data_IF_402774085948
#
_entry.id   IF_402774085948
#
_cell.length_a   1.000
_cell.length_b   1.000
_cell.length_c   1.000
_cell.angle_alpha   90.00
_cell.angle_beta   90.00
_cell.angle_gamma   90.00
#
_symmetry.space_group_name_H-M   'P 1'
#
loop_
_entity.id
_entity.type
_entity.pdbx_description
1 polymer ?
#
# COMPACT_ATOMS: atom_id res chain seq x y z
N UNK A 1 22.26 -11.91 3.53
CA UNK A 1 21.81 -12.71 2.42
C UNK A 1 20.69 -13.15 2.45
N UNK A 2 20.85 -14.53 2.63
CA UNK A 2 19.93 -15.52 2.69
C UNK A 2 18.67 -15.15 3.67
N UNK A 3 18.38 -14.34 4.84
CA UNK A 3 17.24 -13.91 5.42
C UNK A 3 16.59 -12.86 4.07
N UNK A 4 17.04 -12.09 3.80
CA UNK A 4 16.70 -11.18 2.76
C UNK A 4 15.94 -11.63 1.63
N UNK A 5 16.48 -12.24 1.14
CA UNK A 5 16.14 -13.25 -0.15
C UNK A 5 14.45 -14.14 0.40
N UNK A 6 15.03 -14.55 1.57
CA UNK A 6 13.30 -15.31 1.65
C UNK A 6 12.66 -14.46 2.57
N UNK A 7 12.79 -13.10 2.43
CA UNK A 7 12.08 -12.36 3.05
C UNK A 7 10.65 -12.42 2.11
N UNK A 8 11.17 -12.49 0.84
CA UNK A 8 10.40 -12.07 -0.22
C UNK A 8 9.35 -13.35 -0.86
N UNK A 9 9.10 -14.38 0.12
CA UNK A 9 8.88 -15.44 -0.34
C UNK A 9 7.01 -15.27 -0.65
N UNK A 10 6.23 -13.98 0.44
CA UNK A 10 5.34 -13.86 -0.01
C UNK A 10 4.25 -13.56 -1.39
N UNK A 11 5.67 -13.01 -2.04
CA UNK A 11 5.42 -12.54 -3.49
C UNK A 11 5.06 -14.07 -4.16
N UNK A 12 5.16 -14.81 -3.59
CA UNK A 12 5.08 -16.18 -4.49
C UNK A 12 4.00 -17.14 -4.09
N UNK A 13 3.32 -16.77 -3.20
CA UNK A 13 1.96 -17.12 -2.60
C UNK A 13 0.85 -16.08 -3.70
N UNK A 14 0.36 -16.89 -4.60
CA UNK A 14 -0.52 -16.72 -5.62
C UNK A 14 -1.90 -17.16 -4.91
N UNK A 15 -2.07 -18.04 -4.14
CA UNK A 15 -3.17 -18.33 -3.41
C UNK A 15 -2.92 -19.20 -1.74
N UNK A 16 -3.93 -18.91 -0.76
CA UNK A 16 -4.02 -19.36 0.49
C UNK A 16 -3.13 -21.31 0.65
N UNK A 17 -3.99 -21.56 -0.71
CA UNK A 17 -4.00 -23.15 -0.24
C UNK A 17 -1.88 -23.44 -0.98
N UNK A 18 -1.57 -22.46 -1.43
CA UNK A 18 -0.09 -22.84 -1.58
C UNK A 18 0.47 -22.84 -0.59
N UNK A 19 0.62 -22.06 0.60
CA UNK A 19 1.39 -21.54 1.71
C UNK A 19 1.84 -22.57 2.52
N UNK A 20 1.33 -23.43 2.88
CA UNK A 20 1.51 -24.89 3.78
C UNK A 20 3.02 -25.37 2.48
N UNK A 21 2.46 -25.92 1.20
CA UNK A 21 3.61 -26.77 0.44
C UNK A 21 4.62 -25.82 0.09
N UNK A 22 4.55 -24.67 0.16
CA UNK A 22 5.72 -23.93 0.04
C UNK A 22 6.44 -23.73 1.41
N UNK A 23 6.21 -23.23 2.84
CA UNK A 23 6.36 -23.41 3.65
C UNK A 23 7.23 -25.03 3.90
N UNK A 24 6.80 -26.20 3.46
CA UNK A 24 7.28 -27.50 3.81
C UNK A 24 8.49 -28.13 2.92
N UNK A 25 8.01 -27.06 1.56
CA UNK A 25 9.37 -27.21 -0.11
C UNK A 25 11.00 -26.52 0.61
N UNK A 26 10.72 -25.75 1.88
CA UNK A 26 11.85 -25.09 2.00
C UNK A 26 12.56 -25.65 2.74
N UNK A 27 11.92 -27.26 3.54
CA UNK A 27 12.72 -28.28 4.08
C UNK A 27 13.64 -27.40 5.36
N UNK A 28 12.99 -26.52 6.10
CA UNK A 28 13.38 -25.83 7.25
C UNK A 28 13.14 -26.54 8.47
N UNK A 29 14.52 -27.89 8.87
CA UNK A 29 13.89 -27.94 10.41
C UNK A 29 13.88 -27.07 11.28
N UNK A 30 12.77 -26.14 12.10
CA UNK A 30 12.80 -25.00 13.18
C UNK A 30 13.56 -25.71 14.20
N UNK A 31 14.63 -25.31 14.31
CA UNK A 31 15.86 -25.27 15.62
C UNK A 31 14.57 -23.94 16.59
N UNK A 32 14.51 -24.52 17.82
CA UNK A 32 14.00 -23.43 18.43
C UNK A 32 14.68 -22.25 18.58
N UNK A 33 14.32 -21.13 19.18
CA UNK A 33 14.79 -19.84 19.14
C UNK A 33 15.87 -19.87 19.75
N UNK A 34 15.82 -20.70 21.21
CA UNK A 34 17.06 -20.35 22.03
C UNK A 34 18.62 -20.95 21.27
N UNK A 35 18.45 -21.92 20.22
CA UNK A 35 19.23 -22.72 19.69
C UNK A 35 20.02 -21.83 18.13
N UNK A 36 19.06 -21.37 17.84
CA UNK A 36 19.66 -19.99 16.69
C UNK A 36 20.56 -18.83 17.45
N UNK A 37 20.32 -18.58 18.53
CA UNK A 37 20.92 -18.10 19.43
C UNK A 37 21.98 -18.06 19.79
N UNK A 38 22.54 -19.25 19.98
CA UNK A 38 23.85 -20.07 20.55
C UNK A 38 24.24 -20.35 19.53
N UNK A 39 24.15 -20.94 18.21
CA UNK A 39 25.05 -20.92 17.18
C UNK A 39 25.30 -19.97 16.22
N UNK A 40 25.00 -18.40 16.56
CA UNK A 40 25.34 -16.94 16.52
C UNK A 40 27.25 -16.74 16.94
N UNK A 41 27.64 -16.67 15.72
CA UNK A 41 28.97 -16.57 16.28
C UNK A 41 29.29 -14.92 16.20
N UNK A 42 30.64 -14.59 16.42
CA UNK A 42 31.06 -13.60 17.13
C UNK A 42 30.93 -12.32 16.28
N UNK A 43 29.83 -11.66 15.76
CA UNK A 43 29.58 -10.71 14.82
C UNK A 43 28.84 -9.43 15.96
N UNK A 44 29.35 -8.33 15.48
CA UNK A 44 28.98 -6.99 16.97
C UNK A 44 27.48 -7.14 16.89
N UNK A 45 26.66 -7.52 16.17
CA UNK A 45 25.26 -7.21 16.17
C UNK A 45 24.17 -8.15 15.99
N UNK A 46 24.69 -9.38 16.58
CA UNK A 46 24.20 -10.78 16.65
C UNK A 46 22.65 -10.66 17.29
N UNK A 47 22.58 -10.17 18.44
CA UNK A 47 21.51 -9.98 19.38
C UNK A 47 20.54 -9.29 18.70
N UNK A 48 20.89 -8.57 17.81
CA UNK A 48 19.60 -7.47 17.61
C UNK A 48 19.29 -8.56 15.63
N UNK A 49 19.77 -8.77 15.37
CA UNK A 49 19.45 -9.78 13.74
C UNK A 49 18.98 -11.36 14.49
N UNK A 50 19.43 -11.44 15.56
CA UNK A 50 19.18 -12.81 16.57
C UNK A 50 17.46 -12.65 16.85
N UNK A 51 17.05 -11.68 17.24
CA UNK A 51 15.62 -11.36 17.50
C UNK A 51 15.07 -11.18 16.20
N UNK A 52 15.00 -10.33 14.96
CA UNK A 52 14.50 -10.59 13.53
C UNK A 52 14.67 -12.23 12.81
N UNK A 53 15.55 -12.86 13.14
CA UNK A 53 15.55 -13.95 12.97
C UNK A 53 14.15 -15.00 13.56
N UNK A 54 14.29 -14.60 14.70
CA UNK A 54 13.21 -15.30 15.80
C UNK A 54 11.62 -15.07 14.86
N UNK A 55 12.04 -13.90 14.81
CA UNK A 55 10.59 -12.87 14.34
C UNK A 55 10.09 -13.28 12.99
N UNK A 56 10.99 -14.05 12.27
CA UNK A 56 10.56 -14.59 10.87
C UNK A 56 10.17 -15.95 11.25
N UNK A 57 11.37 -17.22 11.97
CA UNK A 57 10.79 -18.39 12.41
C UNK A 57 9.07 -18.27 12.74
N UNK A 58 9.23 -17.60 13.74
CA UNK A 58 7.65 -17.47 14.49
C UNK A 58 6.44 -17.44 13.15
N UNK A 59 7.00 -16.53 12.25
CA UNK A 59 6.27 -15.76 11.04
C UNK A 59 5.94 -16.90 9.96
N UNK A 60 6.67 -17.97 10.30
CA UNK A 60 6.81 -18.78 9.11
C UNK A 60 5.65 -19.95 9.93
N UNK A 61 6.22 -20.36 11.34
CA UNK A 61 5.05 -21.26 11.77
C UNK A 61 4.16 -20.85 12.02
N UNK A 62 3.65 -19.31 12.19
CA UNK A 62 2.20 -19.04 12.33
C UNK A 62 1.45 -18.84 10.62
N UNK A 63 2.05 -19.35 9.48
CA UNK A 63 1.69 -19.33 8.15
C UNK A 63 1.96 -20.87 8.03
N UNK A 64 2.22 -21.55 8.73
CA UNK A 64 2.12 -23.10 8.19
C UNK A 64 0.94 -23.44 8.77
N UNK A 65 0.35 -23.07 9.95
CA UNK A 65 -0.80 -23.12 10.88
C UNK A 65 -1.79 -22.29 9.88
N UNK A 66 -1.38 -21.72 9.33
CA UNK A 66 -2.65 -20.84 8.46
C UNK A 66 -3.29 -19.58 10.25
N UNK A 67 -2.42 -19.10 10.81
CA UNK A 67 -2.67 -18.86 11.67
C UNK A 67 -2.28 -17.14 11.66
N UNK A 68 -3.26 -16.41 10.87
CA UNK A 68 -2.96 -15.36 10.34
C UNK A 68 -3.02 -14.17 10.76
N UNK A 69 -3.84 -14.05 12.39
CA UNK A 69 -3.49 -12.97 13.26
C UNK A 69 -1.88 -13.06 13.99
N UNK A 70 -1.27 -14.34 14.33
CA UNK A 70 -0.05 -14.69 14.81
C UNK A 70 0.89 -14.23 13.80
N UNK A 71 0.71 -14.92 12.33
CA UNK A 71 1.11 -14.10 11.63
C UNK A 71 1.23 -12.63 11.13
N UNK A 72 0.63 -11.88 11.46
CA UNK A 72 0.62 -10.87 10.96
C UNK A 72 1.72 -9.94 12.43
N UNK A 73 1.08 -10.53 13.69
CA UNK A 73 1.84 -9.90 14.74
C UNK A 73 3.37 -10.16 15.16
N UNK A 74 3.55 -11.42 14.34
CA UNK A 74 5.10 -11.44 14.41
C UNK A 74 5.89 -10.77 12.74
N UNK A 75 5.15 -10.68 11.94
CA UNK A 75 5.48 -10.01 10.49
C UNK A 75 6.06 -8.05 11.14
N UNK A 76 4.74 -8.37 12.15
CA UNK A 76 5.24 -6.37 12.63
C UNK A 76 6.29 -6.18 13.67
N UNK A 77 5.94 -7.53 14.34
CA UNK A 77 7.10 -7.46 15.26
C UNK A 77 8.65 -7.62 14.59
N UNK A 78 8.93 -8.63 13.68
CA UNK A 78 10.17 -8.26 12.71
C UNK A 78 9.92 -7.08 11.74
N UNK A 79 9.30 -6.14 11.29
CA UNK A 79 9.64 -4.09 10.65
C UNK A 79 9.91 -3.37 11.95
N UNK A 80 9.84 -3.86 12.85
CA UNK A 80 9.74 -3.52 14.52
C UNK A 80 11.12 -3.59 14.59
N UNK A 81 11.89 -4.76 14.91
CA UNK A 81 13.07 -5.10 14.84
C UNK A 81 14.01 -4.68 14.01
N UNK A 82 13.76 -4.94 12.56
CA UNK A 82 14.47 -4.64 11.64
C UNK A 82 14.55 -2.81 10.99
N UNK A 83 13.31 -2.09 12.06
CA UNK A 83 13.79 -0.41 12.20
C UNK A 83 14.42 -0.07 13.20
N UNK A 84 14.27 -0.82 14.34
CA UNK A 84 15.31 -0.47 15.01
C UNK A 84 16.85 -0.78 15.22
N UNK A 85 17.33 -1.90 14.21
CA UNK A 85 18.70 -1.73 13.62
C UNK A 85 18.96 -0.29 12.52
N UNK A 86 18.17 -0.38 11.85
CA UNK A 86 18.43 0.62 10.62
C UNK A 86 18.06 1.83 10.98
N UNK A 87 18.29 2.79 12.35
CA UNK A 87 18.44 4.09 13.06
C UNK A 87 19.97 3.84 13.02
N UNK A 88 20.49 2.82 13.27
CA UNK A 88 22.38 2.53 13.27
C UNK A 88 23.05 2.00 12.03
N UNK A 89 22.27 1.84 11.28
CA UNK A 89 22.71 1.24 9.86
C UNK A 89 22.74 2.57 8.76
N UNK A 90 23.56 1.67 7.63
CA UNK A 90 23.59 3.16 6.53
C UNK A 90 22.51 2.63 5.72
N UNK A 91 22.52 3.32 4.15
CA UNK A 91 21.67 2.93 3.20
C UNK A 91 21.22 1.59 2.96
N UNK A 92 22.17 0.88 2.81
CA UNK A 92 21.62 -0.98 2.82
C UNK A 92 20.51 -1.38 3.67
N UNK A 93 20.52 -1.10 4.50
CA UNK A 93 19.28 -1.89 5.54
C UNK A 93 18.21 -1.17 4.84
N UNK A 94 18.19 -0.25 3.81
CA UNK A 94 16.69 0.16 3.06
C UNK A 94 15.84 -0.91 2.55
N UNK A 95 16.68 -1.63 1.71
CA UNK A 95 15.97 -2.94 1.24
C UNK A 95 15.80 -4.04 1.99
N UNK A 96 16.29 -4.42 3.01
CA UNK A 96 15.35 -5.15 3.94
C UNK A 96 14.25 -4.67 4.57
N UNK A 97 14.30 -3.50 4.83
CA UNK A 97 13.07 -2.90 5.81
C UNK A 97 12.11 -2.36 4.40
N UNK A 98 12.24 -2.47 3.36
CA UNK A 98 11.15 -2.48 1.93
C UNK A 98 10.33 -3.25 1.88
N UNK A 99 11.45 -4.87 2.02
CA UNK A 99 10.52 -5.89 2.09
C UNK A 99 9.96 -6.33 2.60
N UNK A 100 10.93 -6.17 4.46
CA UNK A 100 9.44 -6.69 5.77
C UNK A 100 8.44 -5.53 5.67
N UNK A 101 8.35 -4.61 5.19
CA UNK A 101 7.32 -3.63 5.29
C UNK A 101 6.05 -3.98 4.68
N UNK A 102 6.27 -4.68 3.18
CA UNK A 102 5.82 -4.74 1.62
C UNK A 102 5.20 -6.17 2.03
N UNK A 103 6.04 -7.19 2.51
CA UNK A 103 5.46 -8.70 2.84
C UNK A 103 4.35 -8.32 3.91
N UNK A 104 4.64 -7.80 5.53
CA UNK A 104 3.63 -7.24 6.20
C UNK A 104 2.10 -6.75 5.33
N UNK A 105 2.20 -5.95 4.83
CA UNK A 105 1.11 -4.76 4.26
C UNK A 105 0.86 -6.24 3.10
N UNK A 106 1.39 -7.32 2.52
CA UNK A 106 0.51 -8.34 1.66
C UNK A 106 0.08 -9.40 2.31
N UNK A 107 0.25 -9.19 3.81
CA UNK A 107 -0.53 -10.26 4.51
C UNK A 107 -1.49 -9.99 5.09
N UNK A 108 -1.38 -8.63 5.48
CA UNK A 108 -3.00 -8.13 6.00
C UNK A 108 -4.15 -8.29 4.60
N UNK A 109 -3.48 -7.45 3.79
CA UNK A 109 -4.58 -7.62 2.53
C UNK A 109 -4.94 -9.03 1.93
N UNK A 110 -4.32 -10.24 2.27
CA UNK A 110 -4.34 -11.55 2.11
C UNK A 110 -5.38 -11.99 3.23
N UNK A 111 -5.31 -11.38 4.90
CA UNK A 111 -6.12 -11.84 5.49
C UNK A 111 -7.71 -11.24 5.63
N UNK A 112 -7.28 -9.74 5.08
CA UNK A 112 -9.06 -9.02 5.29
C UNK A 112 -9.86 -9.67 4.06
N UNK A 113 -8.84 -10.33 2.75
CA UNK A 113 -9.54 -11.39 1.64
C UNK A 113 -10.15 -12.34 2.40
N UNK A 114 -10.01 -13.14 3.25
CA UNK A 114 -10.29 -14.29 3.78
C UNK A 114 -11.21 -14.57 4.37
N UNK A 115 -12.37 -15.35 4.64
CA UNK A 115 -13.06 -15.64 5.34
C UNK A 115 -12.96 -15.48 6.87
N UNK A 116 -11.64 -15.59 7.71
CA UNK A 116 -11.67 -15.66 8.50
C UNK A 116 -11.41 -14.22 9.13
N UNK A 117 -11.57 -13.69 8.28
CA UNK A 117 -11.51 -11.82 8.84
C UNK A 117 -12.77 -11.60 9.05
N UNK A 118 -13.72 -11.68 8.38
CA UNK A 118 -15.38 -11.67 8.07
C UNK A 118 -16.04 -12.36 9.32
N UNK A 119 -15.48 -13.53 9.81
CA UNK A 119 -16.14 -14.19 10.90
C UNK A 119 -15.68 -12.98 12.12
N UNK A 120 -14.52 -12.73 12.38
CA UNK A 120 -13.48 -11.99 13.54
C UNK A 120 -14.08 -10.80 13.56
N UNK A 121 -14.76 -9.82 12.37
CA UNK A 121 -15.24 -8.64 12.25
C UNK A 121 -16.49 -8.89 12.97
N UNK A 122 -17.39 -9.77 12.89
CA UNK A 122 -18.69 -10.48 13.43
C UNK A 122 -18.52 -10.80 15.03
N UNK A 123 -17.69 -11.08 15.19
CA UNK A 123 -17.16 -11.58 16.81
C UNK A 123 -16.80 -10.06 17.12
N UNK A 124 -16.18 -9.35 17.01
CA UNK A 124 -15.92 -8.13 17.69
C UNK A 124 -17.00 -7.38 17.62
N UNK A 125 -17.59 -7.13 16.66
CA UNK A 125 -18.94 -6.08 16.42
C UNK A 125 -19.91 -6.98 17.94
N UNK A 126 -20.44 -8.31 18.11
CA UNK A 126 -20.96 -8.52 18.88
C UNK A 126 -20.33 -8.06 20.57
N UNK A 127 -19.15 -8.31 20.11
CA UNK A 127 -18.47 -8.04 21.82
C UNK A 127 -18.45 -6.70 22.04
N UNK A 128 -18.53 -5.50 21.16
CA UNK A 128 -18.54 -4.09 21.08
C UNK A 128 -20.50 -3.93 21.69
N UNK A 129 -21.54 -4.82 21.71
CA UNK A 129 -22.35 -4.48 21.89
C UNK A 129 -23.20 -4.87 23.64
N UNK A 130 -22.22 -5.59 23.49
CA UNK A 130 -22.16 -6.42 24.98
C UNK A 130 -21.33 -6.17 26.29
N UNK A 131 -20.38 -5.11 25.90
CA UNK A 131 -19.22 -5.56 27.54
C UNK A 131 -18.68 -4.08 27.94
N UNK A 132 -19.52 -3.41 28.65
CA UNK A 132 -18.72 -1.93 29.62
C UNK A 132 -17.28 -2.87 30.18
N UNK A 133 -16.25 -2.36 29.59
CA UNK A 133 -14.83 -2.98 29.81
C UNK A 133 -13.86 -4.04 29.39
N UNK A 134 -14.35 -3.71 27.87
CA UNK A 134 -13.48 -4.37 26.82
C UNK A 134 -11.63 -3.34 26.88
N UNK A 135 -10.66 -4.36 27.34
CA UNK A 135 -9.48 -4.10 26.69
C UNK A 135 -8.89 -3.15 25.31
N UNK A 136 -8.56 -1.79 25.40
CA UNK A 136 -8.66 -1.35 23.87
C UNK A 136 -7.97 -1.80 23.32
N UNK A 137 -8.59 -2.69 22.60
CA UNK A 137 -7.44 -3.61 21.37
C UNK A 137 -7.64 -2.47 20.01
N UNK A 138 -6.19 -2.36 19.49
CA UNK A 138 -5.62 -1.34 18.34
C UNK A 138 -7.29 -2.24 17.49
N UNK A 139 -7.36 -1.28 16.57
CA UNK A 139 -8.14 -2.08 15.44
C UNK A 139 -6.77 -2.75 13.91
N UNK A 140 -7.06 -3.78 13.35
CA UNK A 140 -6.22 -4.05 12.54
C UNK A 140 -5.53 -3.16 11.33
N UNK A 141 -6.17 -1.93 10.73
CA UNK A 141 -6.06 -0.74 9.87
C UNK A 141 -4.94 0.12 11.11
N UNK A 142 -5.34 0.60 12.35
CA UNK A 142 -4.49 0.97 13.18
C UNK A 142 -2.88 0.58 13.65
N UNK A 143 -3.16 -0.84 14.22
CA UNK A 143 -2.03 -1.68 14.03
C UNK A 143 -0.71 -1.76 13.19
N UNK A 144 -1.57 -2.00 11.54
CA UNK A 144 -1.17 -1.89 10.15
C UNK A 144 -0.05 -0.38 10.11
N UNK A 145 -1.06 0.38 9.93
CA UNK A 145 -0.82 2.29 10.08
C UNK A 145 1.06 2.05 11.17
N UNK A 146 0.59 1.77 12.27
CA UNK A 146 1.70 2.18 13.29
C UNK A 146 2.84 1.07 12.95
N UNK A 147 3.07 0.27 12.82
CA UNK A 147 3.88 -0.92 11.45
C UNK A 147 5.05 0.02 10.95
N UNK A 148 3.93 0.70 9.75
CA UNK A 148 4.51 1.09 8.70
C UNK A 148 4.79 2.38 8.53
N UNK A 149 4.34 3.26 10.18
CA UNK A 149 5.09 4.74 10.31
C UNK A 149 6.54 4.18 10.99
N UNK A 150 6.71 3.37 11.31
CA UNK A 150 8.05 3.09 12.39
C UNK A 150 9.24 3.27 11.34
N UNK A 151 9.48 2.64 9.99
CA UNK A 151 10.26 2.45 9.28
C UNK A 151 10.25 3.98 7.86
N UNK A 152 8.89 4.27 7.70
CA UNK A 152 8.89 6.00 7.53
C UNK A 152 9.44 6.77 8.29
N UNK A 153 9.42 6.68 9.96
CA UNK A 153 9.82 7.86 10.40
C UNK A 153 11.55 7.74 10.93
N UNK A 154 11.90 6.50 10.60
CA UNK A 154 13.79 6.15 10.73
C UNK A 154 14.15 6.63 9.56
N UNK A 155 13.75 6.40 7.69
CA UNK A 155 14.28 7.23 6.84
C UNK A 155 14.08 8.71 6.80
N UNK A 156 12.90 8.90 7.21
CA UNK A 156 12.63 10.96 7.08
C UNK A 156 13.45 11.56 8.64
N UNK A 157 14.00 10.78 9.56
CA UNK A 157 14.72 11.87 10.14
C UNK A 157 16.08 11.43 10.26
N UNK A 158 16.16 10.66 9.39
CA UNK A 158 17.82 10.06 9.07
C UNK A 158 18.64 11.49 8.73
N UNK A 159 19.85 11.41 9.60
CA UNK A 159 20.85 13.45 9.65
C UNK A 159 21.55 12.88 8.42
N UNK A 160 22.16 11.54 8.15
CA UNK A 160 23.06 11.63 7.14
C UNK A 160 22.36 11.81 5.29
N UNK A 161 20.85 11.95 5.25
CA UNK A 161 20.47 12.03 4.30
C UNK A 161 20.06 10.96 2.98
N UNK A 162 21.40 9.80 3.64
CA UNK A 162 21.31 8.63 2.64
C UNK A 162 19.88 7.94 2.59
N UNK A 163 19.05 7.72 4.01
CA UNK A 163 17.53 6.87 3.83
C UNK A 163 16.63 7.61 3.40
N UNK A 164 16.83 9.03 3.28
CA UNK A 164 15.96 9.94 2.65
C UNK A 164 15.17 9.31 1.13
N UNK A 165 16.09 8.84 0.55
CA UNK A 165 15.58 8.09 -0.94
C UNK A 165 14.29 6.88 -0.73
N UNK A 166 14.22 6.25 0.59
CA UNK A 166 13.33 5.38 0.73
C UNK A 166 12.34 5.63 1.15
N UNK A 167 12.44 7.42 1.56
CA UNK A 167 10.72 7.70 2.15
C UNK A 167 9.77 7.85 1.40
N UNK A 168 9.87 7.80 0.43
CA UNK A 168 8.49 7.68 -1.11
C UNK A 168 8.30 6.29 -0.87
N UNK A 169 9.01 5.59 -0.74
CA UNK A 169 8.42 3.96 -0.69
C UNK A 169 7.29 3.62 0.27
N UNK A 170 7.78 3.91 1.92
CA UNK A 170 7.33 4.04 2.72
C UNK A 170 5.95 5.06 2.89
N UNK A 171 6.44 5.99 2.25
CA UNK A 171 4.85 6.89 2.18
C UNK A 171 3.58 6.53 1.16
N UNK A 172 4.20 5.54 0.03
CA UNK A 172 3.39 5.10 -0.49
C UNK A 172 2.79 3.82 -0.46
N UNK A 173 3.28 3.18 0.85
CA UNK A 173 2.66 2.09 1.28
C UNK A 173 2.03 2.65 2.60
N UNK A 174 2.29 3.53 3.09
CA UNK A 174 1.32 4.32 4.19
C UNK A 174 -0.18 4.95 3.31
N UNK A 175 0.10 5.51 2.59
CA UNK A 175 -1.06 5.71 1.83
C UNK A 175 -1.98 4.83 0.58
N UNK A 176 -1.18 3.62 0.61
CA UNK A 176 -2.27 2.69 -0.03
C UNK A 176 -2.80 2.25 1.51
N UNK A 177 -2.35 2.19 2.81
CA UNK A 177 -3.12 1.37 3.71
C UNK A 177 -4.23 2.59 4.11
N UNK A 178 -3.70 3.89 4.16
CA UNK A 178 -4.69 5.07 4.68
C UNK A 178 -5.96 5.11 3.93
N UNK A 179 -6.14 5.01 2.50
CA UNK A 179 -6.89 4.98 1.49
C UNK A 179 -8.09 3.82 1.60
N UNK A 180 -7.53 2.34 1.92
CA UNK A 180 -7.73 1.20 1.91
C UNK A 180 -8.62 1.15 2.53
N UNK A 181 -8.62 1.87 3.85
CA UNK A 181 -9.14 1.67 5.06
C UNK A 181 -9.80 3.53 5.34
N UNK A 182 -10.16 3.96 4.68
CA UNK A 182 -10.58 5.20 4.73
C UNK A 182 -10.31 6.20 5.60
N UNK A 183 -8.86 6.04 5.29
CA UNK A 183 -8.96 7.05 6.96
C UNK A 183 -8.06 7.87 6.21
N UNK A 184 -8.67 9.10 5.37
CA UNK A 184 -8.22 9.99 4.57
C UNK A 184 -7.41 11.70 5.41
N UNK A 185 -8.13 11.63 6.39
CA UNK A 185 -7.32 12.59 7.20
C UNK A 185 -5.63 11.90 7.18
N UNK A 186 -5.32 10.82 8.02
CA UNK A 186 -4.18 10.41 8.34
C UNK A 186 -3.42 10.50 7.19
N UNK A 187 -4.25 10.31 5.75
CA UNK A 187 -3.05 10.59 4.41
C UNK A 187 -2.85 11.70 4.12
N UNK A 188 -3.82 13.11 4.82
CA UNK A 188 -3.88 14.39 4.36
C UNK A 188 -2.64 15.11 5.35
N UNK A 189 -2.59 14.26 6.88
CA UNK A 189 -1.34 14.98 7.50
C UNK A 189 -0.13 14.30 7.30
N UNK A 190 -0.29 13.22 6.83
CA UNK A 190 1.18 12.30 6.15
C UNK A 190 1.86 13.33 4.79
N UNK A 191 0.72 14.11 3.52
CA UNK A 191 1.09 14.77 3.16
C UNK A 191 1.62 16.41 3.42
N UNK A 192 1.10 16.89 4.64
CA UNK A 192 1.60 17.96 5.42
C UNK A 192 3.41 17.86 5.36
N UNK A 193 3.35 16.80 6.87
CA UNK A 193 4.72 16.41 6.68
C UNK A 193 5.66 16.44 6.06
N UNK A 194 5.17 15.47 4.54
CA UNK A 194 6.35 15.90 3.36
C UNK A 194 6.80 17.07 2.63
N UNK A 195 5.81 17.46 2.74
CA UNK A 195 5.81 18.94 2.13
C UNK A 195 6.72 19.50 2.97
N UNK A 196 6.38 19.79 4.65
CA UNK A 196 7.19 20.22 5.25
C UNK A 196 8.35 20.10 5.93
N UNK A 197 8.44 18.61 5.12
CA UNK A 197 9.85 17.80 5.36
C UNK A 197 11.12 18.27 4.63
N UNK A 198 12.34 18.82 5.78
CA UNK A 198 13.47 19.51 4.96
C UNK A 198 14.40 18.27 4.05
N UNK A 199 15.49 18.52 3.05
CA UNK A 199 15.96 17.70 2.34
C UNK A 199 15.34 16.34 1.85
N UNK A 200 14.45 16.35 1.69
CA UNK A 200 13.40 15.05 0.80
C UNK A 200 14.18 15.07 -0.33
N UNK A 201 14.64 14.20 -1.55
CA UNK A 201 15.14 14.37 -2.58
C UNK A 201 14.36 14.57 -3.74
N UNK A 202 14.68 15.47 -4.63
CA UNK A 202 13.38 15.41 -5.44
C UNK A 202 12.55 14.10 -6.44
N UNK A 203 11.71 14.09 -6.64
CA UNK A 203 10.90 13.02 -7.42
C UNK A 203 11.33 12.27 -8.60
N UNK A 204 12.22 13.52 -9.32
CA UNK A 204 13.04 13.08 -10.38
C UNK A 204 14.10 12.39 -10.47
N UNK A 205 14.52 12.00 -9.02
CA UNK A 205 16.20 11.15 -8.52
C UNK A 205 15.10 9.79 -7.50
N UNK A 206 13.89 9.53 -7.55
CA UNK A 206 13.40 8.94 -7.22
C UNK A 206 13.06 7.65 -8.23
N UNK A 207 13.31 6.16 -8.09
CA UNK A 207 12.53 4.67 -9.16
C UNK A 207 11.63 5.31 -9.79
N UNK A 208 11.16 5.36 -10.66
CA UNK A 208 9.83 6.17 -11.73
C UNK A 208 8.62 5.36 -10.60
N UNK A 209 8.46 4.56 -10.97
CA UNK A 209 7.25 3.50 -9.84
C UNK A 209 6.65 3.74 -8.61
N UNK A 210 7.96 4.57 -7.79
CA UNK A 210 7.90 5.08 -6.68
C UNK A 210 7.18 6.61 -6.66
N UNK A 211 7.92 7.21 -7.77
CA UNK A 211 7.66 8.52 -8.04
C UNK A 211 6.33 9.01 -8.45
N UNK A 212 5.83 8.00 -9.59
CA UNK A 212 4.06 7.91 -9.97
C UNK A 212 3.44 7.71 -9.13
N UNK A 213 3.42 6.58 -8.60
CA UNK A 213 2.60 5.85 -7.06
C UNK A 213 2.50 7.22 -6.01
N UNK A 214 3.51 8.12 -6.27
CA UNK A 214 3.40 9.32 -5.16
C UNK A 214 2.46 10.14 -5.28
N UNK A 215 2.31 10.77 -6.83
CA UNK A 215 2.30 11.48 -7.40
C UNK A 215 0.37 11.18 -7.73
N UNK A 216 0.11 9.93 -7.86
CA UNK A 216 -1.15 9.51 -8.01
C UNK A 216 -1.81 9.33 -6.41
N UNK A 217 -1.53 9.07 -5.53
CA UNK A 217 -2.11 9.37 -4.30
C UNK A 217 -1.93 10.37 -3.72
N UNK A 218 -1.16 11.37 -3.77
CA UNK A 218 -1.20 12.70 -3.13
C UNK A 218 -2.47 13.59 -4.01
N UNK A 219 -2.45 13.45 -5.79
CA UNK A 219 -3.81 14.06 -6.18
C UNK A 219 -5.13 13.63 -5.81
N UNK A 220 -4.89 11.74 -5.05
CA UNK A 220 -5.95 11.31 -4.88
C UNK A 220 -6.28 12.23 -3.50
N UNK A 221 -5.39 12.57 -2.75
CA UNK A 221 -5.88 13.19 -1.46
C UNK A 221 -6.08 14.75 -1.62
N UNK A 222 -5.43 15.69 -2.46
CA UNK A 222 -6.16 16.96 -3.12
C UNK A 222 -7.41 16.75 -3.40
N UNK A 223 -7.60 15.60 -4.74
CA UNK A 223 -9.41 15.66 -4.87
C UNK A 223 -10.49 15.58 -4.39
N UNK A 224 -10.16 14.52 -2.67
CA UNK A 224 -10.61 14.47 -1.79
C UNK A 224 -11.61 15.75 -1.43
N UNK A 225 -10.49 16.73 -1.14
CA UNK A 225 -11.37 18.11 -0.36
C UNK A 225 -11.90 19.17 -0.97
N UNK A 226 -11.48 18.95 -2.80
CA UNK A 226 -11.81 19.60 -3.71
C UNK A 226 -11.07 21.40 -3.82
N UNK A 227 -10.35 20.93 -2.62
CA UNK A 227 -9.14 22.27 -2.56
C UNK A 227 -8.15 22.82 -3.39
N UNK A 228 -7.65 21.97 -4.30
CA UNK A 228 -6.73 22.13 -5.09
C UNK A 228 -6.74 21.11 -6.61
N UNK A 229 -7.55 20.98 -6.98
CA UNK A 229 -7.96 20.51 -8.61
C UNK A 229 -7.18 20.18 -9.83
N UNK A 230 -6.56 21.73 -9.85
CA UNK A 230 -5.51 21.82 -11.07
C UNK A 230 -4.06 21.30 -10.54
N UNK A 231 -3.71 21.36 -9.54
CA UNK A 231 -3.39 20.94 -8.69
C UNK A 231 -2.88 19.16 -8.89
N UNK A 232 -3.65 18.66 -8.69
CA UNK A 232 -4.06 17.58 -8.86
C UNK A 232 -4.24 16.95 -10.12
N UNK A 233 -4.84 17.86 -11.06
CA UNK A 233 -4.71 17.14 -12.37
C UNK A 233 -3.44 17.51 -13.46
N UNK A 234 -2.49 18.18 -12.88
CA UNK A 234 -0.98 18.56 -13.18
C UNK A 234 -0.64 17.00 -12.53
N UNK A 235 -0.45 16.60 -11.68
CA UNK A 235 0.18 15.13 -10.74
C UNK A 235 -0.14 14.22 -11.53
N UNK A 236 -1.40 14.24 -12.41
CA UNK A 236 -1.65 13.11 -12.53
C UNK A 236 -1.04 12.99 -13.66
N UNK A 237 -1.47 14.08 -14.87
CA UNK A 237 -0.75 14.48 -15.98
C UNK A 237 0.70 13.69 -16.29
N UNK A 238 1.52 14.63 -15.35
CA UNK A 238 2.93 14.09 -14.77
C UNK A 238 3.24 12.64 -14.41
N UNK A 239 2.08 11.62 -13.66
CA UNK A 239 2.44 10.89 -13.28
C UNK A 239 1.81 9.55 -15.10
N UNK A 240 1.02 10.24 -15.78
CA UNK A 240 0.36 9.65 -16.68
C UNK A 240 1.74 9.40 -18.29
N UNK A 241 1.94 10.56 -18.15
CA UNK A 241 3.63 10.67 -18.84
C UNK A 241 5.15 9.86 -18.65
N UNK A 242 4.96 9.97 -17.56
CA UNK A 242 5.65 8.87 -16.91
C UNK A 242 5.86 7.30 -16.77
N UNK A 243 4.18 7.07 -17.35
CA UNK A 243 3.73 5.73 -17.34
C UNK A 243 4.24 5.45 -18.38
N UNK A 244 3.61 6.15 -19.27
CA UNK A 244 3.69 6.34 -20.79
C UNK A 244 4.74 5.99 -21.39
N UNK A 245 6.00 6.28 -20.71
CA UNK A 245 7.27 6.28 -21.14
C UNK A 245 8.24 5.36 -20.89
N UNK A 246 7.27 4.21 -19.64
CA UNK A 246 7.85 3.10 -19.44
C UNK A 246 7.37 1.93 -20.57
N UNK A 247 8.70 0.76 -20.62
CA UNK A 247 8.32 -0.09 -21.08
C UNK A 247 6.91 -1.11 -21.02
N UNK A 248 6.06 -1.31 -21.49
CA UNK A 248 4.79 -1.68 -21.95
C UNK A 248 4.99 -3.08 -21.05
N UNK A 249 4.53 -2.98 -19.90
CA UNK A 249 4.61 -4.23 -19.04
C UNK A 249 2.58 -3.63 -18.68
N UNK A 250 2.38 -5.19 -18.46
CA UNK A 250 0.94 -5.14 -17.98
C UNK A 250 -0.12 -4.34 -17.07
N UNK A 251 1.15 -4.04 -16.12
CA UNK A 251 0.81 -3.66 -14.30
C UNK A 251 0.93 -1.96 -15.03
N UNK A 252 1.80 -1.65 -16.57
CA UNK A 252 1.55 -0.06 -16.53
C UNK A 252 0.15 0.53 -17.18
N UNK A 253 -0.05 -0.88 -17.87
CA UNK A 253 -1.53 -0.34 -18.55
C UNK A 253 -2.49 0.03 -17.31
N UNK A 254 -2.99 -0.66 -16.29
CA UNK A 254 -3.64 -0.52 -15.25
C UNK A 254 -3.48 0.06 -14.22
N UNK A 255 -1.85 0.83 -14.63
CA UNK A 255 -1.73 2.35 -14.02
C UNK A 255 -2.09 3.28 -14.24
N UNK A 256 -2.33 2.94 -16.01
CA UNK A 256 -2.64 4.40 -16.33
C UNK A 256 -4.23 4.68 -16.52
N UNK A 257 -4.85 3.24 -16.52
CA UNK A 257 -6.43 3.35 -16.25
C UNK A 257 -7.01 3.99 -15.07
N UNK A 258 -5.85 3.40 -13.84
CA UNK A 258 -6.30 4.26 -12.34
C UNK A 258 -6.02 5.39 -12.49
N UNK A 259 -4.99 5.93 -13.50
CA UNK A 259 -4.84 7.79 -13.41
C UNK A 259 -6.05 8.13 -14.21
N UNK A 260 -6.16 7.76 -15.04
CA UNK A 260 -7.15 8.24 -16.09
C UNK A 260 -8.59 8.15 -15.44
N UNK A 261 -9.02 7.24 -14.58
CA UNK A 261 -10.04 7.27 -13.57
C UNK A 261 -10.40 8.92 -13.20
N UNK A 262 -9.31 9.25 -12.38
CA UNK A 262 -9.46 10.76 -11.91
C UNK A 262 -9.29 11.72 -12.77
N UNK A 263 -8.56 11.74 -13.56
CA UNK A 263 -8.06 12.62 -15.12
C UNK A 263 -9.06 12.49 -15.64
N UNK A 264 -10.26 12.14 -16.18
CA UNK A 264 -11.03 11.95 -17.38
C UNK A 264 -12.26 13.16 -16.40
N UNK A 265 -12.90 12.68 -15.37
CA UNK A 265 -13.76 13.49 -14.63
C UNK A 265 -13.32 15.37 -14.17
N UNK A 266 -11.71 15.07 -13.95
CA UNK A 266 -11.22 16.40 -13.36
C UNK A 266 -10.96 17.56 -14.82
N UNK A 267 -10.64 17.18 -15.84
CA UNK A 267 -10.18 17.44 -17.07
C UNK A 267 -11.92 18.07 -17.36
N UNK A 268 -12.87 17.02 -17.35
CA UNK A 268 -14.24 17.67 -17.43
C UNK A 268 -14.38 18.67 -16.47
N UNK A 269 -14.78 18.62 -15.47
CA UNK A 269 -15.04 19.49 -14.25
C UNK A 269 -13.80 21.03 -14.59
N UNK A 270 -12.52 21.47 -14.88
CA UNK A 270 -11.71 21.86 -15.15
C UNK A 270 -12.14 22.63 -15.98
N UNK A 271 -11.63 22.03 -17.47
CA UNK A 271 -12.07 22.57 -18.44
C UNK A 271 -12.70 21.99 -19.41
N UNK A 272 -13.97 21.79 -18.74
CA UNK A 272 -15.10 21.40 -20.03
C UNK A 272 -14.83 20.29 -21.34
N UNK A 273 -13.65 19.44 -21.22
CA UNK A 273 -12.92 18.82 -22.15
C UNK A 273 -13.52 17.38 -21.84
N UNK A 274 -14.22 16.93 -23.44
CA UNK A 274 -14.62 15.59 -23.34
C UNK A 274 -13.54 14.80 -23.47
N UNK A 275 -13.61 13.53 -23.09
CA UNK A 275 -12.47 12.54 -23.97
C UNK A 275 -12.56 12.12 -25.58
N UNK A 276 -11.45 12.12 -26.25
CA UNK A 276 -11.48 11.87 -27.19
C UNK A 276 -12.01 10.19 -27.87
N UNK A 277 -12.35 10.06 -28.83
CA UNK A 277 -12.49 8.80 -29.38
C UNK A 277 -11.36 7.71 -29.71
N UNK A 278 -10.15 8.36 -29.45
CA UNK A 278 -8.92 7.68 -29.97
C UNK A 278 -8.54 7.07 -28.05
N UNK A 279 -9.15 8.35 -26.82
CA UNK A 279 -8.92 7.14 -25.53
C UNK A 279 -9.38 5.86 -25.35
N UNK A 280 -10.56 5.86 -25.89
CA UNK A 280 -11.78 4.73 -25.49
C UNK A 280 -11.26 3.85 -26.31
N UNK A 281 -10.30 3.95 -27.49
CA UNK A 281 -10.10 2.69 -28.46
C UNK A 281 -8.84 2.40 -27.49
N UNK A 282 -7.85 3.26 -27.15
CA UNK A 282 -6.57 2.93 -26.02
C UNK A 282 -6.74 1.86 -24.96
N UNK A 283 -8.00 2.34 -24.38
CA UNK A 283 -8.64 1.93 -23.16
C UNK A 283 -9.71 1.35 -23.19
N UNK A 284 -10.05 -0.08 -23.72
CA UNK A 284 -11.17 -0.64 -23.70
C UNK A 284 -11.98 -0.89 -22.43
N UNK A 285 -11.14 -0.75 -21.35
CA UNK A 285 -11.94 -1.14 -19.52
C UNK A 285 -12.68 0.71 -19.17
N UNK A 286 -12.14 1.04 -19.88
CA UNK A 286 -12.52 2.72 -19.50
C UNK A 286 -13.31 3.08 -19.95
N UNK A 287 -13.74 2.51 -21.41
CA UNK A 287 -14.63 2.84 -22.35
C UNK A 287 -15.39 2.02 -21.75
N UNK A 288 -15.51 0.99 -21.50
CA UNK A 288 -17.03 -0.15 -20.92
C UNK A 288 -17.77 0.32 -19.94
N UNK A 289 -16.57 1.03 -18.85
CA UNK A 289 -17.07 1.99 -17.84
C UNK A 289 -17.72 2.92 -18.21
N UNK A 290 -16.80 4.31 -18.67
CA UNK A 290 -17.05 5.50 -18.56
C UNK A 290 -17.89 6.41 -19.60
N UNK A 291 -17.65 5.44 -21.09
CA UNK A 291 -17.98 5.91 -22.75
C UNK A 291 -19.68 6.75 -22.35
N UNK A 292 -20.21 5.59 -22.00
CA UNK A 292 -21.92 5.81 -21.92
C UNK A 292 -22.01 7.41 -21.23
N UNK A 293 -21.68 7.53 -20.18
CA UNK A 293 -22.00 8.75 -19.25
C UNK A 293 -21.57 10.03 -20.02
N UNK A 294 -19.99 10.10 -21.03
CA UNK A 294 -19.75 11.18 -21.50
C UNK A 294 -20.19 11.26 -22.84
N UNK A 295 -21.05 10.18 -23.44
CA UNK A 295 -22.13 10.30 -24.15
C UNK A 295 -23.47 11.33 -23.92
N UNK A 296 -23.71 10.69 -22.68
CA UNK A 296 -25.36 11.25 -22.65
C UNK A 296 -24.17 13.05 -22.05
N UNK A 297 -23.95 13.18 -21.21
CA UNK A 297 -22.96 14.77 -21.08
C UNK A 297 -22.81 15.21 -22.32
N UNK A 298 -22.49 14.81 -23.52
CA UNK A 298 -22.60 15.46 -24.78
C UNK A 298 -23.67 16.06 -25.54
N UNK A 299 -24.94 14.81 -24.98
CA UNK A 299 -25.94 15.08 -25.76
C UNK A 299 -27.38 16.16 -24.45
N UNK A 300 -26.76 16.41 -23.65
CA UNK A 300 -27.41 16.92 -22.95
C UNK A 300 -28.55 16.28 -22.00
N UNK A 301 -28.11 14.77 -22.11
CA UNK A 301 -29.38 13.69 -21.49
C UNK A 301 -29.31 13.42 -20.37
N UNK A 302 -29.52 14.35 -19.54
CA UNK A 302 -29.70 14.30 -17.68
C UNK A 302 -30.17 12.88 -17.79
N UNK A 303 -31.05 12.18 -17.75
CA UNK A 303 -31.73 11.53 -17.39
C UNK A 303 -30.85 9.78 -17.58
N UNK A 304 -30.51 9.57 -19.00
CA UNK A 304 -29.43 8.81 -19.20
C UNK A 304 -28.30 9.03 -18.67
N UNK A 305 -27.35 10.43 -18.22
CA UNK A 305 -26.45 10.27 -17.47
C UNK A 305 -26.46 9.89 -15.67
N UNK A 306 -27.91 9.97 -14.99
CA UNK A 306 -28.13 9.44 -14.26
C UNK A 306 -28.42 8.02 -13.91
N UNK A 307 -28.87 7.44 -15.37
CA UNK A 307 -29.28 6.29 -15.15
C UNK A 307 -27.71 5.36 -15.27
N UNK A 308 -26.73 6.09 -16.24
CA UNK A 308 -25.32 5.08 -16.31
C UNK A 308 -24.91 5.40 -15.17
N UNK A 309 -24.71 6.79 -14.29
CA UNK A 309 -24.00 6.71 -13.56
C UNK A 309 -24.37 6.00 -12.04
N UNK A 310 -25.73 5.45 -12.03
CA UNK A 310 -26.33 4.82 -10.97
C UNK A 310 -25.71 3.27 -11.33
N UNK A 311 -25.43 2.31 -12.17
CA UNK A 311 -24.94 1.45 -13.11
C UNK A 311 -23.91 1.31 -12.54
N UNK A 312 -23.29 2.05 -12.50
CA UNK A 312 -21.76 1.99 -12.03
C UNK A 312 -21.55 2.40 -10.92
N UNK A 313 -22.39 3.19 -9.83
CA UNK A 313 -21.92 3.89 -8.83
C UNK A 313 -21.19 2.71 -7.59
N UNK A 314 -21.21 1.64 -7.88
CA UNK A 314 -20.02 0.98 -6.62
C UNK A 314 -18.94 0.89 -7.35
N UNK A 315 -18.96 0.91 -8.57
CA UNK A 315 -16.94 0.79 -9.29
C UNK A 315 -16.90 2.48 -8.91
N UNK A 316 -17.44 3.49 -8.94
CA UNK A 316 -17.11 5.18 -8.59
C UNK A 316 -16.59 5.29 -7.48
N UNK A 317 -17.48 4.85 -6.11
CA UNK A 317 -17.74 4.52 -4.89
C UNK A 317 -15.91 3.81 -4.53
N UNK A 318 -15.74 2.67 -5.08
CA UNK A 318 -14.26 2.23 -4.71
C UNK A 318 -13.17 2.30 -5.01
N UNK A 319 -13.60 3.40 -6.25
CA UNK A 319 -12.63 4.25 -7.01
C UNK A 319 -12.20 5.83 -6.33
N UNK A 320 -13.07 6.17 -5.23
CA UNK A 320 -13.23 7.85 -5.02
C UNK A 320 -13.38 8.50 -5.93
N UNK A 321 -13.98 8.06 -6.85
CA UNK A 321 -14.32 9.33 -7.61
C UNK A 321 -15.85 9.32 -7.76
N UNK A 322 -16.82 9.34 -7.15
CA UNK A 322 -18.13 9.59 -7.14
C UNK A 322 -18.72 10.72 -7.30
N UNK A 323 -18.03 11.12 -6.31
CA UNK A 323 -18.07 12.94 -5.94
C UNK A 323 -17.54 13.62 -7.10
N UNK A 324 -17.42 13.27 -8.09
CA UNK A 324 -17.02 14.11 -9.69
C UNK A 324 -18.23 14.10 -10.47
N UNK A 325 -19.60 12.83 -10.02
CA UNK A 325 -20.51 12.92 -11.10
C UNK A 325 -21.99 13.01 -10.31
#
# INVERSE_FOLDING_TARGET
ATVAENLSFLDKINSLDSVPDYVQSKSIEMLPPSEVLKNGGSFKNVNQWGTVVIAYFNLLSSLKHLDFKNAIKDSSNMVSEVSKIARNEDRWICAPLMTVTSELRKLVMIYIQSSDYDADVKLQEKRKQGQFGADFQLSLDEELANALQRPFKVCLSDKSDEKKGAVYFFANELFRTYIKFEKFDAARNMCKVLLHSPNLPSLSYVPKSQSVTYRYYLAMVECMNFDHLENAAQLLNTALNDCKNSREHGDTIKNQISILFFLIPLNFLLYRQLPSSTLWESYPSLSTALQKIYQAVKQGNLKQFDEEVASIQVLLLKRHVYSFY
#
